data_IF_170339321638
#
_entry.id   IF_170339321638
#
_cell.length_a   1.000
_cell.length_b   1.000
_cell.length_c   1.000
_cell.angle_alpha   90.00
_cell.angle_beta   90.00
_cell.angle_gamma   90.00
#
_symmetry.space_group_name_H-M   'P 1'
#
loop_
_entity.id
_entity.type
_entity.pdbx_description
1 polymer ?
#
# COMPACT_ATOMS: atom_id res chain seq x y z
N UNK A 1 12.43 -2.12 -1.37
CA UNK A 1 11.32 -1.34 -1.31
C UNK A 1 11.36 0.28 -1.90
N UNK A 2 12.15 1.00 -0.98
CA UNK A 2 12.53 2.26 -0.73
C UNK A 2 12.80 2.63 -2.35
N UNK A 3 13.43 2.46 -2.86
CA UNK A 3 14.31 2.82 -4.38
C UNK A 3 13.35 2.75 -5.53
N UNK A 4 12.46 1.57 -5.26
CA UNK A 4 11.34 1.62 -6.21
C UNK A 4 10.01 2.28 -5.94
N UNK A 5 9.93 2.65 -4.30
CA UNK A 5 8.26 3.10 -4.26
C UNK A 5 8.20 4.30 -4.58
N UNK A 6 6.93 4.57 -4.84
CA UNK A 6 6.41 5.80 -5.64
C UNK A 6 5.13 6.04 -5.29
N UNK A 7 4.90 7.63 -5.26
CA UNK A 7 3.38 7.93 -5.25
C UNK A 7 3.11 8.78 -6.35
N UNK A 8 1.93 8.30 -6.53
CA UNK A 8 1.68 8.41 -8.14
C UNK A 8 -0.02 9.30 -8.19
N UNK A 9 -0.04 10.63 -8.62
CA UNK A 9 -1.35 11.31 -8.32
C UNK A 9 -1.77 10.80 -10.03
N UNK A 10 -2.39 11.00 -10.17
CA UNK A 10 -3.63 10.88 -11.45
C UNK A 10 -4.31 12.06 -11.92
N UNK A 11 -4.81 12.18 -13.07
CA UNK A 11 -5.02 13.53 -13.51
C UNK A 11 -6.98 13.86 -12.90
N UNK A 12 -7.20 12.92 -12.73
CA UNK A 12 -8.71 12.81 -12.15
C UNK A 12 -8.85 12.72 -10.51
N UNK A 13 -7.23 12.75 -9.61
CA UNK A 13 -7.09 13.51 -8.64
C UNK A 13 -7.18 11.79 -7.44
N UNK A 14 -6.77 10.85 -8.25
CA UNK A 14 -6.86 9.36 -7.78
C UNK A 14 -4.96 9.41 -7.21
N UNK A 15 -5.21 9.25 -5.83
CA UNK A 15 -3.88 9.12 -5.52
C UNK A 15 -3.31 7.58 -4.85
N UNK A 16 -2.02 6.95 -5.40
CA UNK A 16 -1.77 5.37 -5.41
C UNK A 16 -0.68 5.82 -4.89
N UNK A 17 -0.35 4.60 -3.82
CA UNK A 17 1.14 4.48 -3.63
C UNK A 17 1.65 2.89 -4.09
N UNK A 18 3.10 2.45 -4.90
CA UNK A 18 3.18 1.77 -5.58
C UNK A 18 4.30 1.33 -5.84
N UNK A 19 4.90 0.17 -5.96
CA UNK A 19 6.45 0.26 -6.36
C UNK A 19 6.58 0.55 -7.99
N UNK A 20 7.79 0.61 -8.92
CA UNK A 20 7.90 1.39 -10.51
C UNK A 20 9.12 0.14 -10.67
N UNK A 21 8.74 -0.28 -11.68
CA UNK A 21 9.65 -0.91 -12.37
C UNK A 21 10.18 -0.44 -13.16
N UNK A 22 11.53 0.05 -13.10
CA UNK A 22 12.43 1.02 -13.97
C UNK A 22 12.13 2.27 -13.72
N UNK A 23 12.80 2.43 -12.57
CA UNK A 23 12.72 4.30 -11.91
C UNK A 23 12.78 5.00 -13.28
N UNK A 24 14.21 4.55 -13.24
CA UNK A 24 14.68 5.68 -14.61
C UNK A 24 14.01 6.43 -15.66
N UNK A 25 14.14 7.60 -15.96
CA UNK A 25 13.84 8.39 -17.15
C UNK A 25 11.89 7.55 -16.81
N UNK A 26 11.32 8.29 -15.78
CA UNK A 26 9.33 7.67 -15.93
C UNK A 26 9.29 8.56 -16.42
N UNK A 27 9.43 9.57 -16.75
CA UNK A 27 8.71 11.02 -17.30
C UNK A 27 8.59 10.44 -19.00
N UNK A 28 9.85 9.91 -19.35
CA UNK A 28 9.78 9.41 -20.83
C UNK A 28 9.42 8.51 -21.54
N UNK A 29 8.60 8.09 -20.46
CA UNK A 29 7.87 6.23 -21.16
C UNK A 29 6.05 6.58 -21.24
N UNK A 30 5.75 6.10 -22.25
CA UNK A 30 4.43 6.35 -22.72
C UNK A 30 3.34 5.65 -21.69
N UNK A 31 4.52 4.83 -20.93
CA UNK A 31 4.10 3.78 -20.28
C UNK A 31 4.47 2.97 -18.90
N UNK A 32 4.22 2.98 -17.82
CA UNK A 32 5.13 2.58 -16.82
C UNK A 32 4.02 1.30 -16.04
N UNK A 33 4.98 0.52 -15.81
CA UNK A 33 4.30 -0.66 -15.20
C UNK A 33 4.92 -0.60 -13.64
N UNK A 34 3.70 -0.98 -12.49
CA UNK A 34 3.71 -0.78 -11.56
C UNK A 34 3.22 -2.19 -10.62
N UNK A 35 3.31 -1.98 -9.45
CA UNK A 35 3.48 -3.20 -8.85
C UNK A 35 2.53 -2.96 -7.25
N UNK A 36 1.71 -3.70 -6.82
CA UNK A 36 1.35 -3.75 -5.35
C UNK A 36 0.40 -2.31 -5.15
N UNK A 37 -0.42 -1.73 -5.93
CA UNK A 37 -0.49 -0.11 -5.95
C UNK A 37 -1.44 -0.47 -4.79
N UNK A 38 -2.24 0.81 -3.39
CA UNK A 38 -2.16 0.82 -3.07
C UNK A 38 -3.61 2.16 -3.19
N UNK A 39 -4.65 2.42 -3.30
CA UNK A 39 -4.90 3.85 -3.35
C UNK A 39 -4.92 4.52 -1.49
N UNK A 40 -4.58 5.77 -1.87
CA UNK A 40 -4.52 6.70 -0.88
C UNK A 40 -5.74 7.78 -1.13
N UNK A 41 -6.96 7.55 0.56
CA UNK A 41 -8.15 8.13 0.27
C UNK A 41 -8.08 9.17 1.17
N UNK A 42 -8.14 10.32 1.25
CA UNK A 42 -8.56 11.90 2.31
C UNK A 42 -10.02 11.67 2.68
N UNK A 43 -9.66 11.37 4.51
CA UNK A 43 -11.13 11.21 4.92
C UNK A 43 -11.46 12.37 5.93
N UNK A 44 -10.51 13.77 5.32
CA UNK A 44 -11.27 14.61 5.54
C UNK A 44 -10.14 15.30 6.56
N UNK A 45 -10.42 16.10 7.62
CA UNK A 45 -9.30 16.99 8.39
C UNK A 45 -9.92 16.51 10.05
N UNK A 46 -8.82 16.05 10.47
CA UNK A 46 -9.17 14.74 11.61
C UNK A 46 -9.23 16.09 12.98
N UNK A 47 -8.07 17.10 12.92
CA UNK A 47 -7.98 17.84 13.85
C UNK A 47 -6.96 19.11 13.45
N UNK A 48 -6.41 19.61 14.29
CA UNK A 48 -5.90 20.85 14.00
C UNK A 48 -4.25 20.77 15.24
N UNK A 49 -2.90 21.08 14.38
CA UNK A 49 -1.84 21.23 15.33
C UNK A 49 -1.02 22.24 14.84
N UNK A 50 -0.77 23.30 15.94
CA UNK A 50 0.10 24.71 15.10
C UNK A 50 -0.87 25.28 14.02
N UNK A 51 -2.16 25.36 14.75
CA UNK A 51 -2.22 26.05 13.53
C UNK A 51 -2.92 25.36 11.87
N UNK A 52 -2.15 24.40 12.00
CA UNK A 52 -2.31 23.36 10.59
C UNK A 52 -3.44 21.99 10.60
N UNK A 53 -4.19 22.20 9.83
CA UNK A 53 -4.87 21.02 9.70
C UNK A 53 -4.28 19.67 9.46
N UNK A 54 -4.60 18.69 10.00
CA UNK A 54 -4.36 17.44 10.31
C UNK A 54 -5.48 16.40 9.16
N UNK A 55 -4.43 16.17 7.78
CA UNK A 55 -5.46 15.47 6.80
C UNK A 55 -5.58 13.96 7.24
N UNK A 56 -6.49 12.99 7.60
CA UNK A 56 -6.51 11.70 7.87
C UNK A 56 -6.76 11.05 6.36
N UNK A 57 -5.64 9.94 6.33
CA UNK A 57 -5.60 9.24 5.17
C UNK A 57 -6.20 7.58 5.69
N UNK A 58 -6.41 7.22 4.29
CA UNK A 58 -7.07 5.76 4.91
C UNK A 58 -6.20 4.76 3.41
N UNK A 59 -5.93 3.73 3.59
CA UNK A 59 -4.85 3.17 2.27
C UNK A 59 -6.00 1.69 2.09
N UNK A 60 -6.18 1.51 0.98
CA UNK A 60 -7.08 0.65 0.26
C UNK A 60 -6.68 -0.47 -0.94
N UNK A 61 -7.35 -1.29 -1.36
CA UNK A 61 -6.71 -1.88 -2.32
C UNK A 61 -7.63 -0.82 -4.07
N UNK A 62 -6.49 -0.76 -4.58
CA UNK A 62 -6.95 0.13 -6.14
C UNK A 62 -7.41 -0.71 -6.60
N UNK A 63 -7.54 -1.58 -7.00
CA UNK A 63 -8.02 -2.82 -7.85
C UNK A 63 -8.29 -3.90 -7.02
N UNK A 64 -9.39 -3.41 -5.91
CA UNK A 64 -9.74 -4.99 -5.51
C UNK A 64 -10.84 -6.26 -5.76
N UNK A 65 -11.05 -5.54 -7.36
CA UNK A 65 -11.38 -7.05 -7.66
C UNK A 65 -10.63 -7.61 -8.74
N UNK A 66 -9.33 -7.27 -9.11
CA UNK A 66 -8.14 -7.67 -9.27
C UNK A 66 -7.28 -8.57 -8.83
N UNK A 67 -7.13 -9.61 -9.51
CA UNK A 67 -6.15 -11.01 -9.07
C UNK A 67 -4.62 -10.78 -9.24
N UNK A 68 -4.80 -9.12 -10.34
CA UNK A 68 -3.37 -9.12 -10.87
C UNK A 68 -2.29 -8.44 -9.56
N UNK A 69 -1.23 -8.81 -9.61
CA UNK A 69 -0.43 -7.34 -8.94
C UNK A 69 0.13 -6.63 -9.20
N UNK A 70 0.40 -6.48 -10.88
CA UNK A 70 1.26 -6.09 -11.61
C UNK A 70 0.18 -5.29 -12.42
N UNK A 71 0.27 -3.86 -13.02
CA UNK A 71 -0.28 -3.51 -13.49
C UNK A 71 0.57 -2.16 -14.87
N UNK A 72 -0.28 -1.98 -15.79
CA UNK A 72 0.36 -1.39 -16.91
C UNK A 72 -0.67 -0.05 -17.09
N UNK A 73 0.59 1.37 -16.52
CA UNK A 73 -0.23 2.78 -16.62
C UNK A 73 -0.24 3.88 -17.77
N UNK A 74 -0.95 3.96 -18.31
CA UNK A 74 -0.91 5.25 -19.54
C UNK A 74 -0.03 6.57 -18.69
N UNK A 75 0.84 6.79 -18.99
CA UNK A 75 1.50 8.32 -18.57
C UNK A 75 0.86 9.26 -18.99
N UNK A 76 0.31 8.99 -19.92
CA UNK A 76 -0.55 10.90 -20.53
C UNK A 76 -2.25 10.73 -18.81
N UNK A 77 -2.14 9.63 -18.36
CA UNK A 77 -3.41 10.01 -16.69
C UNK A 77 -2.92 10.15 -15.65
N UNK A 78 -1.46 10.78 -15.51
CA UNK A 78 -0.13 10.74 -14.56
C UNK A 78 0.07 12.22 -14.77
N UNK A 79 -0.62 12.73 -13.16
CA UNK A 79 -0.09 14.32 -13.00
C UNK A 79 1.16 14.20 -12.20
N UNK A 80 1.48 13.81 -11.69
CA UNK A 80 2.39 14.10 -10.40
C UNK A 80 3.42 12.31 -10.02
N UNK A 81 4.36 12.38 -10.19
CA UNK A 81 5.18 10.84 -9.73
C UNK A 81 6.18 11.39 -8.77
N UNK A 82 6.02 11.22 -7.47
CA UNK A 82 7.46 11.24 -6.57
C UNK A 82 7.18 10.11 -5.44
N UNK A 83 9.20 10.58 -4.99
CA UNK A 83 8.77 9.44 -4.16
C UNK A 83 8.15 9.52 -2.80
N UNK A 84 7.64 8.37 -1.95
CA UNK A 84 6.80 8.40 -0.65
C UNK A 84 7.79 8.68 0.61
N UNK A 85 7.16 9.81 1.26
CA UNK A 85 7.74 10.24 2.24
C UNK A 85 7.99 8.35 3.45
N UNK A 86 9.57 8.99 3.99
CA UNK A 86 9.98 7.68 4.45
C UNK A 86 8.94 6.94 6.16
N UNK A 87 8.14 8.05 6.42
CA UNK A 87 6.96 7.98 7.33
C UNK A 87 6.46 7.12 7.08
N UNK A 88 5.72 7.14 5.69
CA UNK A 88 4.81 6.03 5.49
C UNK A 88 5.36 4.59 4.58
N UNK A 89 6.15 4.28 4.34
CA UNK A 89 6.91 3.14 3.99
C UNK A 89 6.61 2.30 5.00
N UNK A 90 6.75 2.23 5.77
CA UNK A 90 6.10 0.87 6.84
C UNK A 90 4.78 0.58 6.85
N UNK A 91 3.83 1.81 6.58
CA UNK A 91 2.45 1.63 6.50
C UNK A 91 1.83 1.17 5.10
N UNK A 92 2.70 1.43 4.62
CA UNK A 92 2.54 1.20 2.87
C UNK A 92 2.48 -0.87 3.13
N UNK A 93 4.09 -1.06 3.63
CA UNK A 93 4.91 -2.48 3.68
C UNK A 93 3.64 -3.31 4.10
N UNK A 94 3.28 -2.62 5.24
CA UNK A 94 1.94 -3.61 6.50
C UNK A 94 0.82 -3.85 5.59
N UNK A 95 0.30 -2.62 5.07
CA UNK A 95 -0.86 -2.70 3.63
C UNK A 95 -0.79 -3.66 2.61
N UNK A 96 0.63 -3.66 2.06
CA UNK A 96 0.43 -4.47 0.77
C UNK A 96 0.81 -5.96 1.40
N UNK A 97 1.81 -6.50 2.36
CA UNK A 97 1.22 -7.88 3.45
C UNK A 97 0.60 -8.20 3.60
N UNK A 98 -0.56 -7.47 4.32
CA UNK A 98 -2.38 -8.27 4.42
C UNK A 98 -2.88 -8.23 3.37
N UNK A 99 -2.93 -7.21 2.25
CA UNK A 99 -3.66 -7.61 0.95
C UNK A 99 -3.05 -8.23 -0.40
N UNK A 100 -1.98 -8.44 -0.47
CA UNK A 100 -1.34 -9.43 -1.08
C UNK A 100 -0.89 -10.73 -0.86
N UNK A 101 0.09 -10.93 0.26
CA UNK A 101 0.52 -11.86 0.91
C UNK A 101 0.18 -12.54 2.11
N UNK A 102 -1.09 -12.22 2.18
CA UNK A 102 -1.71 -12.82 3.66
C UNK A 102 -1.87 -13.98 3.81
N UNK A 103 -1.51 -14.82 2.75
CA UNK A 103 -1.69 -16.20 3.12
C UNK A 103 -0.72 -17.08 3.24
N UNK A 104 0.78 -16.06 2.53
CA UNK A 104 2.41 -16.73 2.59
C UNK A 104 2.32 -16.23 4.56
N UNK A 105 1.64 -15.19 4.98
CA UNK A 105 2.28 -14.30 6.33
C UNK A 105 1.76 -15.58 7.15
N UNK A 106 0.38 -15.85 6.76
CA UNK A 106 -0.68 -16.90 7.81
C UNK A 106 0.30 -18.33 7.94
N UNK A 107 1.00 -18.82 6.60
CA UNK A 107 1.37 -19.82 6.30
C UNK A 107 2.89 -19.81 7.21
N UNK A 108 3.61 -18.64 7.22
CA UNK A 108 4.60 -18.88 7.93
C UNK A 108 4.47 -18.67 9.27
N UNK A 109 3.76 -17.93 9.80
CA UNK A 109 3.80 -17.85 11.34
C UNK A 109 3.50 -19.04 11.76
N UNK A 110 2.33 -20.24 11.13
CA UNK A 110 2.19 -21.35 11.53
C UNK A 110 3.33 -21.98 11.56
N UNK A 111 4.39 -22.33 10.57
CA UNK A 111 5.76 -22.87 9.85
C UNK A 111 6.49 -22.56 11.09
N UNK A 112 6.77 -21.42 11.33
CA UNK A 112 7.70 -20.74 12.34
C UNK A 112 7.39 -21.40 14.05
N UNK A 113 6.12 -21.02 14.64
CA UNK A 113 6.05 -21.06 15.54
C UNK A 113 4.90 -22.60 16.31
N UNK A 114 5.24 -23.53 15.17
CA UNK A 114 4.27 -24.49 15.22
C UNK A 114 2.92 -24.63 15.73
N UNK A 115 2.14 -23.80 15.39
CA UNK A 115 1.06 -23.55 16.30
C UNK A 115 0.09 -24.15 15.40
N UNK A 116 -0.90 -25.22 16.72
CA UNK A 116 -2.14 -25.35 16.35
C UNK A 116 -3.44 -24.65 15.57
N UNK A 117 -3.89 -25.69 15.30
CA UNK A 117 -5.33 -24.60 14.37
C UNK A 117 -5.87 -23.79 14.94
N UNK A 118 -6.22 -24.24 16.67
CA UNK A 118 -6.70 -22.92 17.49
C UNK A 118 -5.75 -22.07 18.06
N UNK A 119 -4.59 -22.50 17.82
CA UNK A 119 -3.19 -21.26 18.48
C UNK A 119 -3.44 -19.97 17.05
N UNK A 120 -3.70 -20.96 16.17
CA UNK A 120 -3.41 -19.95 14.63
C UNK A 120 -4.61 -19.14 14.79
N UNK A 121 -6.11 -19.63 15.07
CA UNK A 121 -7.44 -19.06 14.71
C UNK A 121 -7.40 -17.71 15.82
N UNK A 122 -6.63 -17.89 16.97
CA UNK A 122 -6.40 -17.03 18.21
C UNK A 122 -5.55 -15.65 17.54
N UNK A 123 -4.60 -16.25 17.09
CA UNK A 123 -3.31 -15.23 16.74
C UNK A 123 -4.44 -14.12 15.49
N UNK A 124 -5.12 -14.77 14.46
CA UNK A 124 -5.57 -14.20 13.49
C UNK A 124 -7.07 -13.17 14.01
N UNK A 125 -7.82 -13.54 15.08
CA UNK A 125 -8.98 -13.31 15.62
C UNK A 125 -7.93 -12.02 16.36
N UNK A 126 -6.60 -11.92 16.76
CA UNK A 126 -6.21 -10.99 17.99
C UNK A 126 -5.59 -9.82 17.14
N UNK A 127 -5.31 -10.41 15.87
CA UNK A 127 -4.39 -9.42 14.61
C UNK A 127 -5.73 -8.55 13.82
N UNK A 128 -6.92 -9.62 13.71
CA UNK A 128 -7.62 -8.50 13.47
C UNK A 128 -8.28 -7.03 13.64
N UNK A 129 -8.92 -7.74 15.22
CA UNK A 129 -8.97 -6.55 16.36
C UNK A 129 -8.13 -5.90 16.74
N UNK A 130 -6.69 -5.62 15.88
CA UNK A 130 -5.70 -4.65 16.28
C UNK A 130 -5.39 -4.58 18.23
N UNK A 131 -5.41 -5.87 18.69
CA UNK A 131 -4.59 -6.15 19.92
C UNK A 131 -3.52 -6.56 19.98
N UNK A 132 -2.57 -6.79 18.84
CA UNK A 132 -1.45 -7.08 18.73
C UNK A 132 -0.79 -6.17 18.08
N UNK A 133 -0.55 -5.39 18.83
CA UNK A 133 0.37 -3.56 19.01
C UNK A 133 1.27 -4.02 19.51
#
# INVERSE_FOLDING_TARGET
MDETTRLIKFSDGTLIVCMVEGVDDLLEKSHIKILYPIEVVSNGIDGYEDNRAIEQHSLKAWMGLSDDVMFTLNAKDITVISRLNSEYMVGYENVVNRLYFKDDVVQQAAQEEELTPEDLLEYLQLKDKGKLN
#
